data_IF_096284358720
#
_entry.id   IF_096284358720
#
_cell.length_a   1.000
_cell.length_b   1.000
_cell.length_c   1.000
_cell.angle_alpha   90.00
_cell.angle_beta   90.00
_cell.angle_gamma   90.00
#
_symmetry.space_group_name_H-M   'P 1'
#
loop_
_entity.id
_entity.type
_entity.pdbx_description
1 polymer ?
#
# COMPACT_ATOMS: atom_id res chain seq x y z
N UNK A 1 5.46 20.99 9.62
CA UNK A 1 6.16 19.44 9.99
C UNK A 1 8.05 19.73 9.88
N UNK A 2 9.01 19.42 10.70
CA UNK A 2 10.19 19.38 10.16
C UNK A 2 9.89 18.44 8.59
N UNK A 3 11.18 18.76 7.72
CA UNK A 3 11.11 17.51 6.80
C UNK A 3 11.55 15.83 7.33
N UNK A 4 10.85 15.30 7.13
CA UNK A 4 11.08 13.90 7.44
C UNK A 4 12.22 13.27 6.03
N UNK A 5 12.99 12.78 7.16
CA UNK A 5 14.45 12.31 6.66
C UNK A 5 14.25 11.16 5.09
N UNK A 6 14.93 10.91 3.84
CA UNK A 6 14.03 10.40 2.85
C UNK A 6 15.03 9.01 2.77
N UNK A 7 14.05 8.45 3.24
CA UNK A 7 14.48 7.26 3.76
C UNK A 7 14.71 5.95 3.03
N UNK A 8 15.35 5.03 2.86
CA UNK A 8 15.62 3.60 1.90
C UNK A 8 14.54 2.92 1.65
N UNK A 9 13.63 2.43 1.15
CA UNK A 9 12.78 1.36 1.13
C UNK A 9 13.79 -0.06 0.35
N UNK A 10 13.29 -0.95 0.70
CA UNK A 10 14.20 -2.61 0.32
C UNK A 10 13.31 -3.14 -0.80
N UNK A 11 14.31 -4.20 -1.17
CA UNK A 11 14.27 -4.71 -2.15
C UNK A 11 13.36 -5.23 -2.51
N UNK A 12 12.78 -6.39 -1.92
CA UNK A 12 10.98 -6.95 -1.76
C UNK A 12 10.68 -6.28 -1.57
N UNK A 13 10.22 -5.01 -1.09
CA UNK A 13 9.18 -4.27 -1.38
C UNK A 13 9.02 -3.58 -2.62
N UNK A 14 9.98 -2.87 -2.86
CA UNK A 14 10.38 -2.58 -4.52
C UNK A 14 9.96 -3.57 -5.45
N UNK A 15 10.38 -4.85 -5.00
CA UNK A 15 9.58 -6.14 -6.11
C UNK A 15 8.43 -6.22 -6.22
N UNK A 16 7.85 -5.96 -5.08
CA UNK A 16 6.02 -6.54 -4.71
C UNK A 16 5.71 -5.44 -5.59
N UNK A 17 6.11 -3.99 -5.03
CA UNK A 17 5.38 -2.81 -6.07
C UNK A 17 5.30 -2.78 -7.29
N UNK A 18 6.61 -3.56 -8.36
CA UNK A 18 7.17 -3.45 -9.84
C UNK A 18 6.61 -4.72 -10.25
N UNK A 19 6.28 -6.11 -9.99
CA UNK A 19 5.18 -7.02 -10.04
C UNK A 19 4.06 -6.56 -10.14
N UNK A 20 3.49 -5.97 -8.78
CA UNK A 20 1.83 -5.91 -8.71
C UNK A 20 1.52 -4.74 -9.55
N UNK A 21 2.60 -3.84 -10.05
CA UNK A 21 2.40 -3.29 -11.27
C UNK A 21 2.30 -3.38 -12.77
N UNK A 22 3.37 -4.53 -12.83
CA UNK A 22 3.06 -5.15 -14.23
C UNK A 22 1.76 -6.12 -14.19
N UNK A 23 1.54 -6.96 -13.57
CA UNK A 23 0.29 -7.45 -13.67
C UNK A 23 -1.06 -6.97 -13.50
N UNK A 24 -0.81 -5.39 -13.39
CA UNK A 24 -2.25 -4.75 -13.50
C UNK A 24 -2.41 -3.77 -14.63
N UNK A 25 -1.07 -3.18 -15.80
CA UNK A 25 -0.36 -2.55 -16.34
C UNK A 25 -0.28 -3.05 -17.77
N UNK A 26 0.72 -4.12 -17.79
CA UNK A 26 1.15 -4.71 -18.56
C UNK A 26 3.18 -4.04 -18.58
N UNK A 27 4.06 -5.34 -19.39
CA UNK A 27 4.98 -4.51 -19.73
C UNK A 27 5.60 -3.41 -19.99
N UNK A 28 4.26 -2.93 -21.34
CA UNK A 28 4.73 -1.64 -22.24
C UNK A 28 4.39 -0.50 -20.94
N UNK A 29 2.94 -0.40 -20.15
CA UNK A 29 2.78 0.54 -19.72
C UNK A 29 3.88 0.62 -18.15
N UNK A 30 4.33 -0.48 -17.85
CA UNK A 30 5.56 -0.75 -16.75
C UNK A 30 6.93 0.58 -17.22
N UNK A 31 6.92 -0.20 -18.17
CA UNK A 31 8.33 0.35 -19.20
C UNK A 31 8.25 2.09 -19.28
N UNK A 32 7.20 2.46 -19.67
CA UNK A 32 6.75 3.61 -20.56
C UNK A 32 6.58 4.63 -18.69
N UNK A 33 6.31 3.84 -18.10
CA UNK A 33 5.82 4.53 -16.57
C UNK A 33 7.48 4.66 -15.77
N UNK A 34 8.45 3.52 -15.81
CA UNK A 34 9.74 3.70 -15.02
C UNK A 34 10.92 4.73 -16.33
N UNK A 35 10.61 4.99 -17.45
CA UNK A 35 11.44 5.54 -18.17
C UNK A 35 10.99 6.94 -17.38
N UNK A 36 9.84 7.46 -16.81
CA UNK A 36 9.03 8.84 -16.80
C UNK A 36 9.53 9.11 -15.25
N UNK A 37 10.14 8.14 -14.70
CA UNK A 37 10.26 8.63 -13.54
C UNK A 37 11.94 8.45 -12.58
N UNK A 38 12.42 8.06 -14.02
CA UNK A 38 14.12 7.89 -13.51
C UNK A 38 14.17 6.00 -12.51
N UNK A 39 13.46 5.59 -13.04
CA UNK A 39 13.79 4.00 -12.51
C UNK A 39 14.20 2.85 -13.78
N UNK A 40 14.63 3.40 -15.22
CA UNK A 40 14.36 2.39 -16.36
C UNK A 40 15.24 1.20 -15.77
N UNK A 41 16.16 1.43 -14.63
CA UNK A 41 17.17 0.30 -14.48
C UNK A 41 16.55 -0.61 -13.98
N UNK A 42 15.23 -0.61 -13.80
CA UNK A 42 14.38 -1.77 -13.16
C UNK A 42 13.44 -2.45 -14.57
N UNK A 43 13.87 -2.01 -15.78
CA UNK A 43 13.15 -2.74 -17.51
C UNK A 43 13.93 -3.65 -16.97
N UNK A 44 13.21 -4.95 -17.08
CA UNK A 44 13.60 -6.49 -17.24
C UNK A 44 14.88 -7.34 -16.38
N UNK A 45 14.92 -5.59 -15.37
CA UNK A 45 15.50 -6.49 -13.95
C UNK A 45 15.08 -6.21 -12.35
N UNK A 46 13.86 -6.56 -12.26
CA UNK A 46 13.44 -6.26 -10.74
C UNK A 46 14.36 -6.50 -9.28
N UNK A 47 14.33 -5.33 -8.96
CA UNK A 47 15.28 -6.00 -7.67
C UNK A 47 14.76 -7.46 -7.02
N UNK A 48 15.81 -7.81 -6.65
CA UNK A 48 16.27 -9.52 -5.71
C UNK A 48 15.17 -9.00 -4.71
N UNK A 49 14.76 -10.62 -4.02
CA UNK A 49 14.14 -10.60 -3.08
C UNK A 49 14.58 -10.92 -1.53
N UNK A 50 15.71 -9.42 -1.23
CA UNK A 50 16.07 -9.59 -0.04
C UNK A 50 15.99 -8.22 1.09
N UNK A 51 16.61 -8.13 1.68
CA UNK A 51 16.43 -6.75 2.76
C UNK A 51 17.32 -5.65 2.89
N UNK A 52 18.17 -6.02 2.02
CA UNK A 52 18.76 -4.53 1.23
C UNK A 52 17.92 -3.19 0.83
N UNK A 53 18.49 -2.40 0.92
CA UNK A 53 17.99 -1.32 0.30
C UNK A 53 17.81 -0.85 -0.96
N UNK A 54 17.03 -0.41 -1.90
CA UNK A 54 16.65 -0.35 -3.17
C UNK A 54 16.68 1.01 -3.82
N UNK A 55 15.70 1.77 -3.25
CA UNK A 55 15.42 2.81 -3.97
C UNK A 55 14.68 4.02 -2.14
N UNK A 56 15.05 5.02 -2.67
CA UNK A 56 14.76 6.09 -1.61
C UNK A 56 12.84 6.78 -1.74
N UNK A 57 12.55 6.59 -0.40
CA UNK A 57 10.65 7.07 -0.13
C UNK A 57 10.41 7.76 -1.26
N UNK A 58 11.06 8.94 -1.46
CA UNK A 58 10.70 10.42 -2.72
C UNK A 58 10.86 9.35 -4.03
N UNK A 59 11.68 8.41 -4.56
CA UNK A 59 11.96 7.55 -5.94
C UNK A 59 10.24 7.01 -5.75
N UNK A 60 9.86 6.40 -4.98
CA UNK A 60 8.79 5.22 -4.58
C UNK A 60 7.54 6.01 -4.73
N UNK A 61 7.68 7.81 -3.97
CA UNK A 61 5.99 8.38 -4.51
C UNK A 61 6.28 8.64 -5.45
N UNK A 62 7.68 9.33 -6.44
CA UNK A 62 7.58 9.40 -7.99
C UNK A 62 6.93 8.76 -8.81
N UNK A 63 7.39 7.36 -8.11
CA UNK A 63 6.63 6.04 -9.25
C UNK A 63 5.13 6.27 -9.06
N UNK A 64 4.54 6.37 -7.93
CA UNK A 64 3.26 6.43 -7.75
C UNK A 64 2.62 7.33 -8.52
N UNK A 65 3.32 8.59 -8.42
CA UNK A 65 2.60 10.03 -9.06
C UNK A 65 2.42 9.74 -10.66
N UNK A 66 4.08 8.95 -11.46
CA UNK A 66 4.11 8.91 -12.69
C UNK A 66 3.16 8.08 -13.22
N UNK A 67 2.15 6.74 -12.55
CA UNK A 67 1.29 6.02 -12.90
C UNK A 67 0.22 6.77 -13.04
N UNK A 68 -0.30 7.71 -12.10
CA UNK A 68 -1.27 8.71 -11.89
C UNK A 68 -1.08 9.29 -13.23
N UNK A 69 0.20 10.25 -13.66
CA UNK A 69 -0.03 10.52 -14.94
C UNK A 69 -0.12 10.32 -15.90
N UNK A 70 0.25 9.35 -16.13
CA UNK A 70 0.24 7.87 -17.09
C UNK A 70 -0.99 8.24 -17.58
N UNK A 71 -1.96 7.02 -16.73
CA UNK A 71 -3.05 6.85 -16.70
C UNK A 71 -4.28 8.30 -16.44
N UNK A 72 -4.13 9.32 -16.56
CA UNK A 72 -4.80 10.71 -16.12
C UNK A 72 -6.04 10.44 -15.13
N UNK A 73 -7.12 10.22 -15.85
CA UNK A 73 -8.35 9.97 -15.23
C UNK A 73 -8.59 8.43 -14.70
N UNK A 74 -7.63 7.73 -15.19
CA UNK A 74 -8.06 6.24 -15.12
C UNK A 74 -6.71 5.58 -13.92
N UNK A 75 -5.98 6.67 -13.51
CA UNK A 75 -4.57 6.40 -12.41
C UNK A 75 -5.53 5.80 -11.31
N UNK A 76 -6.35 6.79 -10.60
CA UNK A 76 -6.86 6.27 -9.58
C UNK A 76 -7.61 4.73 -9.47
N UNK A 77 -8.13 4.11 -10.58
CA UNK A 77 -8.36 2.82 -10.44
C UNK A 77 -7.08 2.01 -11.11
N UNK A 78 -6.03 2.42 -11.74
CA UNK A 78 -5.14 1.53 -11.66
C UNK A 78 -4.45 1.52 -10.74
N UNK A 79 -3.76 2.25 -9.82
CA UNK A 79 -3.51 2.20 -8.39
C UNK A 79 -3.90 1.65 -7.27
N UNK A 80 -5.36 1.40 -7.69
CA UNK A 80 -6.18 0.59 -6.40
C UNK A 80 -6.33 -0.41 -6.35
N UNK A 81 -5.77 -1.02 -8.13
CA UNK A 81 -5.79 -2.70 -8.13
C UNK A 81 -4.45 -2.93 -8.23
N UNK A 82 -3.41 -1.76 -8.12
CA UNK A 82 -1.91 -2.15 -7.98
C UNK A 82 -2.03 -2.72 -6.94
N UNK A 83 -2.46 -2.01 -5.38
CA UNK A 83 -2.79 -2.18 -4.58
C UNK A 83 -3.14 -3.39 -3.70
N UNK A 84 -4.91 -3.86 -4.63
CA UNK A 84 -5.18 -5.09 -4.61
C UNK A 84 -4.12 -6.03 -5.06
N UNK A 85 -3.24 -6.00 -6.54
CA UNK A 85 -2.49 -6.96 -6.29
C UNK A 85 -0.65 -7.81 -5.75
N UNK A 86 -0.22 -5.76 -4.95
CA UNK A 86 0.59 -5.75 -3.58
C UNK A 86 0.12 -6.50 -2.94
N UNK A 87 -1.15 -6.48 -2.03
CA UNK A 87 -1.47 -7.09 -1.22
C UNK A 87 -1.17 -8.85 -1.17
N UNK A 88 -1.91 -9.26 -2.24
CA UNK A 88 -2.29 -10.41 -2.67
C UNK A 88 -0.67 -11.44 -3.16
N UNK A 89 0.01 -10.67 -3.48
CA UNK A 89 1.59 -10.62 -3.90
C UNK A 89 2.02 -10.74 -2.36
N UNK A 90 2.03 -10.14 -1.12
CA UNK A 90 2.63 -10.26 0.07
C UNK A 90 1.87 -11.48 1.12
N UNK A 91 0.89 -11.90 0.33
CA UNK A 91 -0.12 -13.56 0.77
C UNK A 91 0.68 -14.44 -0.25
N UNK A 92 0.83 -14.57 -0.97
CA UNK A 92 1.84 -15.87 -2.03
C UNK A 92 3.36 -15.91 -1.04
N UNK A 93 3.61 -14.63 -1.06
CA UNK A 93 5.05 -15.02 -0.63
C UNK A 93 5.27 -15.28 1.07
N UNK A 94 4.07 -15.06 1.92
CA UNK A 94 3.66 -15.54 3.13
C UNK A 94 2.73 -16.99 3.48
N UNK A 95 2.45 -17.63 2.52
CA UNK A 95 1.75 -18.41 2.07
C UNK A 95 1.56 -19.65 3.58
N UNK A 96 2.60 -20.04 3.57
CA UNK A 96 2.40 -20.72 4.82
C UNK A 96 2.22 -20.23 6.39
N UNK A 97 2.94 -18.87 6.62
CA UNK A 97 2.55 -17.98 7.85
C UNK A 97 1.05 -17.55 7.59
N UNK A 98 0.44 -16.92 6.80
CA UNK A 98 -0.94 -16.49 6.42
C UNK A 98 -2.02 -17.97 6.71
N UNK A 99 -1.52 -18.87 5.77
CA UNK A 99 -2.58 -20.37 6.23
C UNK A 99 -2.79 -20.73 7.86
N UNK A 100 -1.40 -20.56 8.34
CA UNK A 100 -1.97 -21.04 9.84
C UNK A 100 -2.43 -19.43 10.57
N UNK A 101 -2.50 -18.56 10.21
CA UNK A 101 -3.15 -17.02 10.51
C UNK A 101 -4.51 -17.70 10.05
N UNK A 102 -4.73 -17.63 8.74
CA UNK A 102 -6.26 -18.14 8.15
C UNK A 102 -7.15 -19.01 8.77
N UNK A 103 -6.71 -20.03 9.63
CA UNK A 103 -7.03 -21.13 10.69
C UNK A 103 -7.66 -20.35 11.83
N UNK A 104 -6.99 -19.74 12.56
CA UNK A 104 -6.66 -19.16 13.84
C UNK A 104 -7.49 -18.06 13.81
N UNK A 105 -8.34 -17.24 12.77
CA UNK A 105 -9.07 -16.23 12.63
C UNK A 105 -10.57 -16.02 12.00
N UNK A 106 -10.62 -17.83 12.02
CA UNK A 106 -12.10 -17.91 11.24
C UNK A 106 -13.30 -17.92 12.10
N UNK A 107 -12.83 -18.30 13.62
CA UNK A 107 -14.07 -18.04 14.53
C UNK A 107 -13.71 -16.80 14.86
N UNK A 108 -13.09 -15.42 14.90
CA UNK A 108 -13.44 -14.29 15.06
C UNK A 108 -14.58 -13.54 14.99
N UNK A 109 -14.53 -13.20 15.51
CA UNK A 109 -16.12 -11.76 15.01
C UNK A 109 -15.27 -10.93 13.83
N UNK A 110 -16.31 -10.43 13.07
CA UNK A 110 -16.24 -9.96 11.73
C UNK A 110 -14.76 -8.63 12.30
N UNK A 111 -15.42 -7.55 12.65
CA UNK A 111 -14.54 -6.77 13.81
C UNK A 111 -13.04 -6.86 13.92
N UNK A 112 -12.72 -8.07 14.51
CA UNK A 112 -11.51 -8.57 15.04
C UNK A 112 -10.97 -8.86 13.87
N UNK A 113 -11.77 -9.59 13.39
CA UNK A 113 -10.99 -10.46 11.78
C UNK A 113 -10.28 -8.99 10.96
N UNK A 114 -10.97 -8.22 10.68
CA UNK A 114 -10.33 -7.22 10.60
C UNK A 114 -9.43 -6.50 11.39
N UNK A 115 -9.62 -5.60 12.11
CA UNK A 115 -8.46 -5.17 13.08
C UNK A 115 -7.14 -6.10 13.39
N UNK A 116 -7.37 -7.58 12.96
CA UNK A 116 -6.06 -8.48 13.09
C UNK A 116 -4.85 -8.43 11.53
N UNK A 117 -5.87 -8.33 10.84
CA UNK A 117 -5.30 -8.08 9.46
C UNK A 117 -4.78 -6.83 8.83
N UNK A 118 -5.45 -5.95 9.86
CA UNK A 118 -4.61 -4.51 9.54
C UNK A 118 -3.45 -4.64 10.25
N UNK A 119 -3.69 -4.68 11.71
CA UNK A 119 -2.22 -4.72 12.86
C UNK A 119 -0.99 -5.81 11.41
N UNK A 120 -1.76 -6.79 10.92
CA UNK A 120 -0.90 -7.49 10.12
C UNK A 120 0.06 -6.54 9.43
N UNK A 121 -0.90 -5.95 8.26
CA UNK A 121 -0.37 -5.28 7.37
C UNK A 121 0.60 -3.90 8.09
N UNK A 122 0.45 -3.31 9.20
CA UNK A 122 1.44 -2.30 9.93
C UNK A 122 2.83 -2.95 10.43
N UNK A 123 2.40 -4.39 10.90
CA UNK A 123 3.10 -5.21 11.63
C UNK A 123 4.26 -5.01 10.42
N UNK A 124 4.17 -5.55 9.32
CA UNK A 124 5.18 -6.17 8.05
C UNK A 124 5.72 -4.75 7.38
N UNK A 125 5.19 -3.75 7.46
CA UNK A 125 5.64 -2.52 7.13
C UNK A 125 6.69 -1.95 8.12
N UNK A 126 6.35 -2.01 9.24
CA UNK A 126 7.11 -1.62 10.29
C UNK A 126 8.46 -2.47 10.83
N UNK A 127 8.30 -3.83 9.67
CA UNK A 127 9.51 -4.54 9.75
C UNK A 127 10.40 -4.31 8.79
N UNK A 128 9.81 -3.77 7.66
CA UNK A 128 10.90 -2.96 6.54
C UNK A 128 11.27 -2.32 6.71
N UNK A 129 10.91 -1.01 7.33
CA UNK A 129 11.44 -0.07 7.37
C UNK A 129 11.06 0.57 9.18
N UNK A 130 11.79 0.42 9.77
CA UNK A 130 12.06 1.39 11.28
C UNK A 130 11.39 2.41 11.68
N UNK A 131 11.39 3.33 10.22
CA UNK A 131 11.07 4.98 10.54
C UNK A 131 9.53 4.64 9.94
N UNK A 132 9.10 3.62 9.65
CA UNK A 132 7.38 2.98 9.48
C UNK A 132 6.38 3.43 10.65
N UNK A 133 5.50 4.08 10.83
CA UNK A 133 4.87 4.29 11.69
C UNK A 133 3.40 4.45 11.37
N UNK A 134 2.86 3.21 11.73
CA UNK A 134 2.00 2.72 11.34
C UNK A 134 0.76 2.18 12.35
N UNK A 135 -0.54 2.35 12.67
CA UNK A 135 -1.67 2.24 13.87
C UNK A 135 -2.70 1.68 13.47
N UNK A 136 -3.79 1.00 14.11
CA UNK A 136 -4.82 0.90 13.40
C UNK A 136 -5.61 1.04 15.57
N UNK A 137 -6.57 2.87 14.90
CA UNK A 137 -7.88 2.84 15.83
C UNK A 137 -8.42 2.13 15.78
N UNK A 138 -9.73 2.50 16.74
CA UNK A 138 -10.67 1.65 17.16
C UNK A 138 -11.59 2.48 18.04
N UNK A 139 -12.07 3.48 17.83
CA UNK A 139 -12.77 4.44 18.25
C UNK A 139 -14.74 4.87 17.58
N UNK A 140 -15.57 4.61 17.78
CA UNK A 140 -16.83 4.84 17.96
C UNK A 140 -17.29 3.67 17.51
N UNK A 141 -16.63 2.48 16.96
CA UNK A 141 -17.08 1.14 16.61
C UNK A 141 -16.64 1.05 15.27
N UNK A 142 -16.11 2.05 14.80
CA UNK A 142 -14.75 2.23 13.16
C UNK A 142 -13.68 2.33 13.62
N UNK A 143 -13.21 0.85 12.38
CA UNK A 143 -11.77 0.97 12.50
C UNK A 143 -10.97 1.77 11.18
N UNK A 144 -9.53 1.87 11.67
CA UNK A 144 -9.00 2.91 10.83
C UNK A 144 -7.91 2.59 10.77
N UNK A 145 -7.17 2.10 10.04
CA UNK A 145 -5.56 2.45 9.43
C UNK A 145 -5.10 3.66 9.48
N UNK A 146 -3.84 3.65 10.21
CA UNK A 146 -3.07 4.89 9.99
C UNK A 146 -1.31 5.01 9.72
N UNK A 147 -1.19 5.96 9.01
CA UNK A 147 0.50 6.17 8.54
C UNK A 147 0.50 7.13 8.63
N UNK A 148 1.31 7.70 9.42
CA UNK A 148 1.71 9.28 10.06
C UNK A 148 3.38 9.35 8.60
N UNK A 149 4.12 8.39 8.18
CA UNK A 149 5.20 7.96 7.69
C UNK A 149 4.75 7.54 6.31
N UNK A 150 3.99 8.18 5.55
CA UNK A 150 3.57 7.57 3.91
C UNK A 150 4.42 7.64 2.81
N UNK A 151 4.65 6.80 2.56
CA UNK A 151 6.01 6.70 1.67
C UNK A 151 5.04 7.12 0.15
N UNK A 152 4.12 6.83 -0.24
CA UNK A 152 2.87 7.45 -1.19
C UNK A 152 3.28 8.98 -1.16
N UNK A 153 2.78 9.77 -0.05
CA UNK A 153 2.56 11.27 0.01
C UNK A 153 3.96 12.00 0.08
N UNK A 154 5.26 10.98 0.49
CA UNK A 154 6.26 11.91 0.59
C UNK A 154 7.28 12.73 -0.67
N UNK A 155 7.25 14.05 -0.22
CA UNK A 155 7.47 15.24 -0.67
C UNK A 155 6.54 15.63 -1.76
N UNK A 156 5.40 15.00 -1.88
CA UNK A 156 4.17 15.53 -2.19
C UNK A 156 3.20 16.62 -1.97
N UNK A 157 2.50 16.67 -2.75
CA UNK A 157 1.53 18.37 -2.41
C UNK A 157 0.38 18.01 -3.32
N UNK A 158 -1.04 18.09 -2.50
CA UNK A 158 -2.06 17.77 -3.47
C UNK A 158 -3.34 18.59 -2.79
N UNK A 159 -4.42 18.91 -3.70
CA UNK A 159 -5.35 19.65 -2.87
C UNK A 159 -6.42 18.08 -2.82
N UNK A 160 -6.43 17.05 -3.30
CA UNK A 160 -7.35 15.76 -3.34
C UNK A 160 -6.58 15.04 -2.23
N UNK A 161 -6.93 13.60 -1.77
CA UNK A 161 -6.49 12.27 -1.78
C UNK A 161 -5.35 11.33 -2.22
N UNK A 162 -4.31 11.19 -2.33
CA UNK A 162 -3.52 10.24 -2.96
C UNK A 162 -3.52 9.05 -3.41
N UNK A 163 -3.20 8.35 -2.05
CA UNK A 163 -3.27 7.38 -1.54
C UNK A 163 -3.84 5.95 -1.89
N UNK A 164 -4.21 6.30 -3.28
CA UNK A 164 -4.98 4.98 -4.14
C UNK A 164 -4.49 3.71 -3.74
N UNK A 165 -3.31 3.46 -4.12
CA UNK A 165 -2.51 2.56 -3.76
C UNK A 165 -2.92 1.66 -2.23
N UNK A 166 -2.99 2.48 -0.89
CA UNK A 166 -3.15 2.31 -0.16
C UNK A 166 -5.21 2.05 0.25
N UNK A 167 -5.71 2.34 -0.59
CA UNK A 167 -7.13 1.96 -0.14
C UNK A 167 -7.43 1.01 -0.91
N UNK A 168 -6.60 0.54 -2.37
CA UNK A 168 -6.88 -1.01 -2.83
C UNK A 168 -5.65 -1.92 -2.00
N UNK A 169 -4.80 -1.65 -1.48
CA UNK A 169 -4.08 -2.61 -0.49
C UNK A 169 -5.21 -3.23 0.99
N UNK A 170 -5.65 -2.17 1.18
CA UNK A 170 -6.59 -2.25 2.52
C UNK A 170 -7.59 -2.61 2.14
N UNK A 171 -8.32 -2.52 0.87
CA UNK A 171 -9.33 -3.21 0.73
C UNK A 171 -9.22 -4.71 0.60
N UNK A 172 -8.44 -5.07 -0.40
CA UNK A 172 -7.94 -6.55 -0.34
C UNK A 172 -8.04 -6.98 0.85
N UNK A 173 -7.09 -6.63 1.68
CA UNK A 173 -6.76 -7.07 3.01
C UNK A 173 -8.12 -7.56 3.87
N UNK A 174 -8.99 -6.27 3.94
CA UNK A 174 -10.27 -6.90 4.97
C UNK A 174 -11.12 -7.71 4.17
N UNK A 175 -11.38 -7.63 2.30
CA UNK A 175 -11.60 -8.89 1.72
C UNK A 175 -10.95 -10.21 2.19
N UNK A 176 -9.94 -10.16 2.33
CA UNK A 176 -9.15 -11.63 2.21
C UNK A 176 -9.23 -12.24 3.67
N UNK A 177 -9.32 -11.29 4.91
CA UNK A 177 -10.06 -11.55 6.31
C UNK A 177 -11.17 -11.89 6.64
N UNK A 178 -12.39 -11.32 5.86
CA UNK A 178 -13.89 -11.29 6.11
C UNK A 178 -14.59 -12.28 5.15
N UNK A 179 -14.31 -12.75 3.41
CA UNK A 179 -14.48 -13.23 3.09
C UNK A 179 -15.63 -11.69 2.23
N UNK A 180 -15.91 -10.57 2.20
CA UNK A 180 -16.44 -9.60 2.36
C UNK A 180 -15.83 -8.54 1.51
N UNK A 181 -16.77 -7.49 1.13
CA UNK A 181 -16.11 -6.20 0.16
C UNK A 181 -16.44 -4.95 1.27
N UNK A 182 -15.32 -4.39 1.65
CA UNK A 182 -15.78 -3.04 2.61
C UNK A 182 -15.38 -1.90 1.53
N UNK A 183 -16.31 -0.67 1.95
CA UNK A 183 -15.80 0.43 1.62
C UNK A 183 -14.72 0.83 2.01
N UNK A 184 -13.57 1.24 1.93
CA UNK A 184 -12.03 1.64 2.36
C UNK A 184 -12.19 3.49 1.71
N UNK A 185 -12.15 3.96 2.91
CA UNK A 185 -12.38 6.08 3.20
C UNK A 185 -11.26 6.44 3.66
N UNK A 186 -10.30 7.11 2.24
CA UNK A 186 -9.17 8.25 2.83
C UNK A 186 -9.73 9.56 3.18
N UNK A 187 -9.71 9.55 4.39
CA UNK A 187 -10.21 10.68 5.20
C UNK A 187 -9.16 11.71 5.66
N UNK A 188 -7.89 11.68 5.67
CA UNK A 188 -6.85 12.21 6.04
C UNK A 188 -6.42 12.08 4.99
N UNK A 189 -4.98 13.15 4.26
CA UNK A 189 -3.73 12.46 3.91
C UNK A 189 -2.49 13.55 3.72
N UNK A 190 -1.44 13.21 4.46
CA UNK A 190 -0.04 13.79 4.52
C UNK A 190 -0.06 14.77 3.06
N UNK A 191 -0.39 14.31 1.74
CA UNK A 191 -0.22 15.31 0.71
C UNK A 191 -1.46 16.42 0.75
N UNK A 192 -2.23 16.45 1.36
CA UNK A 192 -3.32 17.60 1.87
C UNK A 192 -2.34 18.38 2.97
N UNK A 193 -1.45 18.16 3.39
CA UNK A 193 -1.06 18.54 4.30
C UNK A 193 -1.59 18.44 5.78
N UNK A 194 -2.28 17.15 6.15
CA UNK A 194 -3.10 16.66 7.55
C UNK A 194 -1.39 15.86 7.88
N UNK A 195 -1.59 15.66 9.08
CA UNK A 195 -0.84 15.17 10.01
C UNK A 195 0.06 13.70 9.70
N UNK A 196 -1.13 12.69 9.26
CA UNK A 196 -1.64 11.10 8.98
C UNK A 196 -1.88 11.25 7.50
N UNK A 197 -2.15 10.17 7.06
CA UNK A 197 -2.79 9.37 5.83
C UNK A 197 -3.71 8.43 7.35
N UNK A 198 -5.31 8.36 6.86
CA UNK A 198 -5.85 7.92 7.50
C UNK A 198 -7.29 7.26 7.08
N UNK A 199 -7.33 5.93 7.29
CA UNK A 199 -8.31 5.04 6.67
C UNK A 199 -9.23 4.28 6.67
N UNK A 200 -10.55 4.68 6.85
CA UNK A 200 -11.58 4.70 7.64
C UNK A 200 -12.11 3.26 6.92
N UNK A 201 -12.53 2.11 7.47
CA UNK A 201 -13.01 0.60 6.88
C UNK A 201 -14.53 1.42 7.56
N UNK A 202 -15.36 1.50 6.13
CA UNK A 202 -16.59 1.73 6.14
C UNK A 202 -17.40 0.49 6.05
N UNK A 203 -18.67 0.48 5.82
CA UNK A 203 -19.46 -0.02 5.97
C UNK A 203 -19.40 -1.80 4.73
N UNK A 204 -19.88 -3.16 4.61
CA UNK A 204 -19.89 -3.79 4.29
C UNK A 204 -20.39 -3.67 3.09
N UNK A 205 -20.20 -3.83 1.20
CA UNK A 205 -20.72 -3.68 -0.07
C UNK A 205 -21.77 -5.06 -0.11
N UNK A 206 -23.35 -4.48 -0.34
CA UNK A 206 -24.12 -5.61 -0.45
C UNK A 206 -23.99 -6.10 -1.60
#
# INVERSE_FOLDING_TARGET
MPAREDSTIINSLVRQALVSAQEVMGDNGLNAVLRTCGLERFIDNFPPNNLQPAIQTSQYARFNEAIETFYGRGGRGILRRIGKASFQYGVREQAALLGVAGVAIKLLPEKQKIKFILNGMADALKKSNPEVNAWIEDNDGRLAYIESTCAICFGRHSTDSICHLYVGSIAEAVQWATGKEYAIIETHCMAKGDDYCRFEVGEART
#
